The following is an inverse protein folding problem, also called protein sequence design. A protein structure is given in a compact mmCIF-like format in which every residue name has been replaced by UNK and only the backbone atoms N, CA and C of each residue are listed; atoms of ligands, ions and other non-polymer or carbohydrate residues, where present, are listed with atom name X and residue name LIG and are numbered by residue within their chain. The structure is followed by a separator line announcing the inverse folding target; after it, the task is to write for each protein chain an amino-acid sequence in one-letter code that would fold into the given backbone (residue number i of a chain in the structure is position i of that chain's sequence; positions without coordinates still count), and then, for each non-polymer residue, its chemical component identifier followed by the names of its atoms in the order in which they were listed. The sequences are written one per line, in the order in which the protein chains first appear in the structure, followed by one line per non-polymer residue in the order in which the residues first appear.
data_IF_472363472823
#
_entry.id   IF_472363472823
#
_cell.length_a   1.000
_cell.length_b   1.000
_cell.length_c   1.000
_cell.angle_alpha   90.00
_cell.angle_beta   90.00
_cell.angle_gamma   90.00
#
_symmetry.space_group_name_H-M   'P 1'
#
loop_
_entity.id
_entity.type
_entity.pdbx_description
1 polymer ?
#
# COMPACT_ATOMS: atom_id res chain seq x y z
N UNK A 1 -17.16 -3.87 2.38
CA UNK A 1 -17.31 -4.52 1.32
C UNK A 1 -17.17 -6.17 2.49
N UNK A 2 -18.11 -6.79 1.31
CA UNK A 2 -18.12 -8.19 2.52
C UNK A 2 -17.03 -9.12 2.47
N UNK A 3 -16.46 -9.86 3.48
CA UNK A 3 -15.48 -10.48 3.56
C UNK A 3 -15.95 -12.01 2.64
N UNK A 4 -14.93 -12.33 1.61
CA UNK A 4 -14.88 -13.66 1.23
C UNK A 4 -15.66 -14.58 1.94
N UNK A 5 -16.11 -15.69 2.15
CA UNK A 5 -16.73 -16.36 3.37
C UNK A 5 -16.28 -17.77 2.66
N UNK A 6 -16.07 -18.08 1.42
CA UNK A 6 -15.49 -19.27 1.02
C UNK A 6 -14.23 -19.29 -0.06
N UNK A 7 -12.99 -19.74 0.71
CA UNK A 7 -11.67 -20.03 0.12
C UNK A 7 -11.41 -21.64 -0.26
N UNK A 8 -11.04 -21.50 -1.38
CA UNK A 8 -10.22 -23.02 -1.92
C UNK A 8 -9.62 -23.69 -0.76
N UNK A 9 -9.50 -25.19 -1.51
CA UNK A 9 -7.98 -25.70 -0.36
C UNK A 9 -6.77 -25.37 -0.37
N UNK A 10 -6.22 -24.54 -1.43
CA UNK A 10 -5.27 -23.60 -2.03
C UNK A 10 -5.15 -22.45 -1.42
N UNK A 11 -5.83 -21.83 -0.41
CA UNK A 11 -6.32 -20.93 -0.08
C UNK A 11 -6.32 -20.51 1.54
N UNK A 12 -5.44 -20.00 2.03
CA UNK A 12 -5.79 -19.88 3.87
C UNK A 12 -5.73 -18.47 4.03
N UNK A 13 -6.89 -17.65 4.42
CA UNK A 13 -6.59 -16.88 5.12
C UNK A 13 -5.72 -16.20 6.27
N UNK A 14 -5.18 -15.22 6.40
CA UNK A 14 -4.63 -14.65 7.57
C UNK A 14 -5.40 -13.75 8.25
N UNK A 15 -5.20 -13.78 9.61
CA UNK A 15 -5.53 -12.91 10.42
C UNK A 15 -7.26 -12.73 10.54
N UNK A 16 -7.88 -13.80 10.23
CA UNK A 16 -9.09 -13.79 9.77
C UNK A 16 -9.96 -12.93 8.19
N UNK A 17 -8.76 -12.92 7.58
CA UNK A 17 -9.11 -11.87 6.46
C UNK A 17 -8.78 -10.70 6.44
N UNK A 18 -8.19 -10.52 7.62
CA UNK A 18 -8.00 -8.90 7.66
C UNK A 18 -7.46 -8.03 6.55
N UNK A 19 -7.98 -6.92 6.19
CA UNK A 19 -7.75 -6.69 4.65
C UNK A 19 -7.44 -7.03 3.57
N UNK A 20 -8.32 -8.24 3.72
CA UNK A 20 -8.20 -9.43 2.47
C UNK A 20 -6.53 -9.90 2.30
N UNK A 21 -6.29 -10.05 3.75
CA UNK A 21 -4.73 -10.99 3.85
C UNK A 21 -5.03 -12.50 3.55
N UNK A 22 -4.56 -12.80 2.21
CA UNK A 22 -4.37 -14.50 2.07
C UNK A 22 -3.25 -14.86 1.87
N UNK A 23 -2.88 -16.11 1.98
CA UNK A 23 -2.19 -17.30 1.46
C UNK A 23 -2.76 -18.11 0.67
N UNK A 24 -1.97 -18.31 -0.75
CA UNK A 24 -2.49 -18.91 -1.62
C UNK A 24 -1.37 -19.89 -2.57
N UNK A 25 -2.06 -21.06 -2.96
CA UNK A 25 -0.93 -21.54 -3.53
C UNK A 25 -0.71 -21.25 -5.23
N UNK A 26 0.08 -20.82 -5.76
CA UNK A 26 0.43 -20.49 -7.63
C UNK A 26 1.38 -21.43 -8.04
N UNK A 27 1.25 -22.68 -8.48
CA UNK A 27 1.80 -23.79 -8.99
C UNK A 27 2.30 -24.59 -8.11
N UNK A 28 3.61 -24.13 -7.98
CA UNK A 28 4.39 -25.01 -6.75
C UNK A 28 5.08 -23.83 -6.04
N UNK A 29 4.48 -22.93 -5.99
CA UNK A 29 4.93 -22.17 -4.56
C UNK A 29 3.91 -21.42 -3.55
N UNK A 30 4.02 -21.03 -2.29
CA UNK A 30 3.08 -20.28 -2.04
C UNK A 30 3.07 -18.67 -2.06
N UNK A 31 2.15 -17.84 -2.37
CA UNK A 31 1.69 -16.62 -2.57
C UNK A 31 1.66 -15.74 -1.42
N UNK A 32 1.65 -14.69 -0.90
CA UNK A 32 1.31 -13.85 -0.07
C UNK A 32 0.23 -12.31 -1.10
N UNK A 33 -0.72 -11.92 -0.58
CA UNK A 33 -1.57 -10.87 -0.59
C UNK A 33 -2.59 -10.71 0.24
N UNK A 34 -2.05 -9.09 0.01
CA UNK A 34 -2.84 -8.44 1.10
C UNK A 34 -3.49 -7.17 0.12
N UNK A 35 -4.64 -6.18 0.49
CA UNK A 35 -5.11 -5.58 0.36
C UNK A 35 -4.87 -4.27 0.92
N UNK A 36 -3.96 -3.36 0.35
CA UNK A 36 -3.78 -1.74 1.19
C UNK A 36 -4.97 -0.95 0.76
N UNK A 37 -5.26 -0.23 1.81
CA UNK A 37 -6.60 0.52 1.48
C UNK A 37 -5.93 1.89 1.21
N UNK A 38 -4.73 2.56 1.81
CA UNK A 38 -3.89 3.65 1.78
C UNK A 38 -3.99 4.12 0.12
N UNK A 39 -2.48 2.74 -0.29
CA UNK A 39 -2.94 2.91 -2.13
C UNK A 39 -3.81 2.31 -3.07
N UNK A 40 -4.61 1.86 -2.33
CA UNK A 40 -5.78 1.22 -3.34
C UNK A 40 -5.64 0.31 -4.21
N UNK A 41 -4.68 -0.74 -4.05
CA UNK A 41 -3.60 -1.87 -4.63
C UNK A 41 -3.59 -3.12 -3.42
N UNK A 42 -3.27 -3.98 -4.32
CA UNK A 42 -2.76 -5.40 -4.01
C UNK A 42 -1.19 -5.18 -3.57
N UNK A 43 -0.45 -5.52 -2.22
CA UNK A 43 0.61 -6.19 -2.22
C UNK A 43 0.56 -7.44 -2.61
N UNK A 44 1.28 -8.02 -3.22
CA UNK A 44 1.40 -9.70 -3.73
C UNK A 44 2.84 -9.71 -3.05
N UNK A 45 3.60 -11.05 -2.89
CA UNK A 45 4.53 -11.04 -2.85
C UNK A 45 4.95 -12.89 -3.00
N UNK A 46 5.92 -13.44 -3.11
CA UNK A 46 6.18 -14.91 -3.17
C UNK A 46 6.75 -15.33 -1.83
N UNK A 47 6.54 -16.10 -1.34
CA UNK A 47 6.54 -16.81 0.16
C UNK A 47 7.43 -17.94 0.06
N UNK A 48 8.18 -18.02 -1.18
CA UNK A 48 9.16 -19.07 -1.96
C UNK A 48 9.40 -20.20 -0.75
N UNK A 49 7.88 -21.23 -0.48
CA UNK A 49 8.20 -22.17 0.17
C UNK A 49 6.97 -23.19 -0.53
N UNK A 50 6.72 -24.48 -0.68
CA UNK A 50 5.82 -25.11 -0.74
C UNK A 50 5.01 -25.69 -0.10
N UNK A 51 5.60 -26.06 0.94
CA UNK A 51 4.80 -26.53 2.51
C UNK A 51 3.77 -25.33 3.32
N UNK A 52 2.79 -25.45 3.58
CA UNK A 52 1.69 -25.17 3.66
C UNK A 52 1.95 -24.64 5.26
N UNK A 53 2.46 -24.94 6.05
CA UNK A 53 2.56 -24.54 7.46
C UNK A 53 3.78 -23.29 7.13
N UNK A 54 4.58 -23.95 7.12
CA UNK A 54 5.83 -22.64 6.49
C UNK A 54 4.93 -21.51 5.49
N UNK A 55 4.32 -21.53 5.06
CA UNK A 55 3.79 -21.09 4.13
C UNK A 55 2.91 -19.51 5.15
N UNK A 56 1.60 -20.67 5.67
CA UNK A 56 0.85 -19.63 7.00
C UNK A 56 2.06 -18.69 8.10
N UNK A 57 3.03 -19.22 8.31
CA UNK A 57 3.98 -18.45 9.05
C UNK A 57 4.46 -17.73 8.84
N UNK A 58 5.28 -17.38 7.61
CA UNK A 58 6.16 -16.71 6.79
C UNK A 58 4.41 -15.38 6.18
N UNK A 59 3.68 -15.90 6.24
CA UNK A 59 2.66 -15.28 5.52
C UNK A 59 2.56 -14.28 6.70
N UNK A 60 2.47 -14.54 8.22
CA UNK A 60 1.71 -13.92 9.17
C UNK A 60 2.61 -13.00 9.78
N UNK A 61 4.62 -13.56 9.62
CA UNK A 61 5.53 -12.15 9.90
C UNK A 61 5.43 -11.23 8.76
N UNK A 62 4.59 -11.59 7.37
CA UNK A 62 4.90 -10.80 6.36
C UNK A 62 4.21 -9.60 6.61
N UNK A 63 2.86 -10.43 7.48
CA UNK A 63 1.49 -8.91 7.45
C UNK A 63 2.03 -8.63 8.73
N UNK A 64 2.52 -8.76 9.94
CA UNK A 64 3.46 -8.12 11.12
C UNK A 64 3.87 -7.16 11.09
N UNK A 65 5.29 -7.47 10.02
CA UNK A 65 5.71 -6.51 9.39
C UNK A 65 5.22 -5.44 8.44
N UNK A 66 4.63 -5.81 7.55
CA UNK A 66 4.01 -4.82 6.47
C UNK A 66 2.71 -3.93 7.82
N UNK A 67 2.18 -4.14 9.01
CA UNK A 67 1.58 -3.45 9.88
C UNK A 67 1.78 -2.67 10.48
N UNK A 68 3.26 -3.05 10.54
CA UNK A 68 4.79 -1.87 11.65
C UNK A 68 5.19 -0.77 10.78
N UNK A 69 4.73 -1.20 9.54
CA UNK A 69 6.00 -0.12 8.64
C UNK A 69 4.53 1.06 8.43
N UNK A 70 3.00 0.31 7.97
CA UNK A 70 1.90 0.84 8.06
C UNK A 70 1.35 1.65 9.15
N UNK A 71 1.82 1.61 10.56
CA UNK A 71 1.76 2.38 11.80
C UNK A 71 2.44 2.98 12.03
N UNK A 72 3.77 2.93 11.50
CA UNK A 72 4.94 3.98 11.47
C UNK A 72 4.87 5.09 10.35
N UNK A 73 4.22 4.95 9.33
CA UNK A 73 3.44 5.79 8.38
C UNK A 73 4.51 5.77 7.15
N UNK A 74 5.08 4.53 6.98
CA UNK A 74 5.98 4.07 5.68
C UNK A 74 4.60 3.21 4.75
N UNK A 75 4.88 4.16 3.38
CA UNK A 75 4.20 3.69 2.57
C UNK A 75 4.67 2.68 2.06
N UNK A 76 4.22 1.21 1.40
CA UNK A 76 4.44 0.26 0.66
C UNK A 76 5.11 0.49 -0.70
N UNK A 77 3.87 1.17 -1.63
CA UNK A 77 4.32 1.79 -2.68
C UNK A 77 4.75 3.29 -2.76
N UNK A 78 5.61 3.71 -3.35
CA UNK A 78 6.37 4.67 -3.95
C UNK A 78 5.15 5.63 -4.43
N UNK A 79 5.48 6.90 -4.37
CA UNK A 79 4.56 8.02 -5.21
C UNK A 79 4.68 8.04 -6.35
N UNK A 80 3.54 7.87 -7.19
CA UNK A 80 3.59 8.17 -8.80
C UNK A 80 4.35 9.13 -9.28
N UNK A 81 4.86 9.95 -10.59
CA UNK A 81 5.70 10.26 -10.73
C UNK A 81 5.07 11.53 -10.75
N UNK A 82 3.45 11.29 -11.00
CA UNK A 82 2.59 12.07 -11.50
C UNK A 82 1.73 13.13 -10.03
N UNK A 83 1.97 12.21 -9.63
CA UNK A 83 1.43 12.54 -7.97
C UNK A 83 2.18 13.56 -7.34
N UNK A 84 4.01 12.92 -7.32
CA UNK A 84 5.38 13.67 -7.09
C UNK A 84 5.35 15.21 -7.55
N UNK A 85 5.10 15.34 -8.96
CA UNK A 85 4.81 16.50 -9.88
C UNK A 85 3.92 17.01 -9.42
N UNK A 86 2.83 16.69 -9.19
CA UNK A 86 1.47 17.47 -8.57
C UNK A 86 2.09 18.27 -6.91
N UNK A 87 2.09 17.73 -6.51
CA UNK A 87 2.87 17.67 -4.61
C UNK A 87 3.98 19.21 -5.35
N UNK A 88 4.95 19.32 -5.64
CA UNK A 88 5.83 19.83 -6.36
C UNK A 88 5.52 20.75 -6.80
N UNK A 89 4.28 21.16 -8.24
CA UNK A 89 3.91 22.38 -8.22
C UNK A 89 2.81 22.88 -7.24
N UNK A 90 2.19 21.94 -6.69
CA UNK A 90 1.62 22.54 -5.23
C UNK A 90 2.39 23.59 -4.44
N UNK A 91 2.92 22.98 -3.87
CA UNK A 91 4.00 23.48 -3.00
C UNK A 91 5.21 24.83 -3.43
N UNK A 92 5.15 24.94 -5.18
CA UNK A 92 5.47 26.34 -5.78
C UNK A 92 4.51 27.02 -5.76
N UNK A 93 3.41 26.99 -5.89
CA UNK A 93 2.16 27.81 -5.93
C UNK A 93 2.36 28.63 -4.47
N UNK A 94 2.32 27.97 -3.39
CA UNK A 94 2.43 28.23 -1.81
C UNK A 94 3.09 29.55 -1.91
N UNK A 95 4.85 28.99 -1.96
CA UNK A 95 5.58 29.80 -2.21
C UNK A 95 5.77 31.19 -3.17
N UNK A 96 4.84 31.33 -3.94
CA UNK A 96 4.60 32.43 -4.80
C UNK A 96 3.46 33.62 -4.12
N UNK A 97 2.52 32.83 -3.65
CA UNK A 97 1.49 33.09 -2.66
C UNK A 97 2.01 33.91 -1.32
N UNK A 98 2.70 33.15 -0.77
CA UNK A 98 3.34 33.54 0.68
C UNK A 98 4.44 34.39 0.31
N UNK A 99 4.78 35.24 -0.49
CA UNK A 99 5.62 35.84 -1.08
C UNK A 99 4.84 37.16 -1.57
N UNK A 100 5.38 38.12 -0.59
CA UNK A 100 4.15 39.46 -1.04
C UNK A 100 5.14 40.32 -1.90
N UNK A 101 6.53 40.00 -2.14
CA UNK A 101 7.38 40.67 -3.08
C UNK A 101 6.82 40.31 -4.35
N UNK A 102 6.04 39.48 -5.38
CA UNK A 102 5.45 39.48 -6.35
C UNK A 102 3.98 39.84 -6.43
N UNK A 103 3.22 39.89 -5.26
CA UNK A 103 2.10 40.64 -6.07
C UNK A 103 2.40 41.91 -6.57
N UNK A 104 2.46 42.07 -8.15
CA UNK A 104 2.51 42.89 -9.08
C UNK A 104 1.65 44.17 -8.33
N UNK A 105 2.52 45.19 -8.91
CA UNK A 105 2.14 46.59 -8.59
C UNK A 105 0.77 46.96 -9.25
N UNK A 106 -0.20 46.78 -8.94
CA UNK A 106 -1.82 47.34 -8.93
C UNK A 106 -1.42 48.36 -9.94
N UNK A 107 -1.02 49.08 -10.88
CA UNK A 107 -1.77 50.14 -11.33
C UNK A 107 -2.99 50.91 -10.61
N UNK A 108 -2.70 52.41 -10.37
CA UNK A 108 -3.93 52.79 -9.37
C UNK A 108 -4.67 53.74 -10.57
N UNK A 109 -5.99 53.57 -10.65
CA UNK A 109 -6.81 54.21 -10.74
C UNK A 109 -6.72 55.60 -11.27
#
# INVERSE_FOLDING_TARGET
MAKKRYFSEDEVPIFENRNGAVVYKRGEYWQFRVWLTADNKYMQKSLNTKIRETAIERGQAMYLELHAHIETGVKYFTVTLKEAVQIYTDYRVTEVRDNPSQQGIVAGR
#
